data_IF_106370857553
#
_entry.id   IF_106370857553
#
_cell.length_a   1.000
_cell.length_b   1.000
_cell.length_c   1.000
_cell.angle_alpha   90.00
_cell.angle_beta   90.00
_cell.angle_gamma   90.00
#
_symmetry.space_group_name_H-M   'P 1'
#
loop_
_entity.id
_entity.type
_entity.pdbx_description
1 polymer ?
#
# COMPACT_ATOMS: atom_id res chain seq x y z
N UNK A 1 21.38 28.81 -24.74
CA UNK A 1 21.63 27.01 -25.00
C UNK A 1 20.45 26.72 -23.81
N UNK A 2 20.25 25.32 -23.90
CA UNK A 2 18.85 25.14 -23.30
C UNK A 2 19.62 23.69 -22.01
N UNK A 3 19.32 23.82 -20.97
CA UNK A 3 19.63 22.52 -20.23
C UNK A 3 19.60 20.97 -21.06
N UNK A 4 20.29 20.13 -20.54
CA UNK A 4 21.17 19.27 -21.10
C UNK A 4 19.85 18.31 -20.32
N UNK A 5 18.47 17.42 -20.82
CA UNK A 5 18.20 16.42 -19.20
C UNK A 5 18.63 15.32 -20.14
N UNK A 6 19.68 14.33 -18.99
CA UNK A 6 20.45 12.98 -19.64
C UNK A 6 19.17 12.10 -18.78
N UNK A 7 18.62 12.35 -18.08
CA UNK A 7 17.57 11.20 -17.69
C UNK A 7 15.92 11.73 -17.10
N UNK A 8 15.29 11.29 -18.05
CA UNK A 8 13.99 11.24 -17.67
C UNK A 8 13.45 10.31 -16.85
N UNK A 9 12.14 10.36 -16.12
CA UNK A 9 11.33 9.80 -15.23
C UNK A 9 10.53 8.67 -16.68
N UNK A 10 10.38 7.54 -16.67
CA UNK A 10 9.94 6.16 -17.41
C UNK A 10 8.27 7.46 -17.39
N UNK A 11 7.84 6.78 -18.49
CA UNK A 11 6.22 7.33 -19.02
C UNK A 11 5.43 7.05 -17.61
N UNK A 12 5.72 6.10 -16.98
CA UNK A 12 4.65 5.17 -16.23
C UNK A 12 5.78 4.87 -14.83
N UNK A 13 5.71 5.74 -13.78
CA UNK A 13 6.54 5.57 -12.45
C UNK A 13 5.75 4.99 -11.29
N UNK A 14 6.26 4.19 -10.29
CA UNK A 14 5.82 3.73 -9.34
C UNK A 14 6.38 4.84 -8.18
N UNK A 15 5.57 5.25 -7.29
CA UNK A 15 5.79 6.26 -6.77
C UNK A 15 6.65 5.98 -5.34
N UNK A 16 6.27 5.08 -4.94
CA UNK A 16 6.75 4.35 -3.23
C UNK A 16 8.80 4.21 -4.14
N UNK A 17 8.94 4.28 -4.82
CA UNK A 17 10.27 3.92 -5.49
C UNK A 17 10.90 5.34 -6.11
N UNK A 18 12.61 5.46 -5.75
CA UNK A 18 13.12 6.58 -6.13
C UNK A 18 12.57 6.97 -7.84
N UNK A 19 12.44 7.97 -8.21
CA UNK A 19 12.07 8.74 -9.10
C UNK A 19 13.12 9.35 -9.66
N UNK A 20 14.18 9.21 -10.07
CA UNK A 20 15.72 9.56 -10.57
C UNK A 20 15.58 10.53 -11.78
N UNK A 21 15.97 11.61 -11.67
CA UNK A 21 15.74 12.43 -12.87
C UNK A 21 17.18 13.38 -12.79
N UNK A 22 17.95 13.26 -13.96
CA UNK A 22 19.58 14.05 -13.97
C UNK A 22 19.35 14.83 -15.46
N UNK A 23 20.04 16.28 -14.62
CA UNK A 23 19.82 17.45 -15.56
C UNK A 23 21.59 17.97 -15.58
N UNK A 24 22.05 18.37 -16.68
CA UNK A 24 23.35 19.24 -17.10
C UNK A 24 23.31 20.55 -17.44
N UNK A 25 24.03 21.05 -17.01
CA UNK A 25 24.16 22.56 -17.27
C UNK A 25 24.45 22.59 -18.79
N UNK A 26 24.52 23.99 -19.21
CA UNK A 26 25.15 23.93 -20.61
C UNK A 26 25.75 24.95 -20.06
N UNK A 27 26.09 25.72 -19.36
CA UNK A 27 26.16 26.93 -18.97
C UNK A 27 27.96 26.92 -18.16
N UNK A 28 28.75 27.70 -18.56
CA UNK A 28 30.20 28.00 -17.61
C UNK A 28 30.70 29.19 -17.06
N UNK A 29 31.48 29.34 -15.84
CA UNK A 29 32.25 30.28 -15.87
C UNK A 29 30.78 31.31 -15.15
N UNK A 30 29.88 30.99 -14.71
CA UNK A 30 28.59 31.62 -13.90
C UNK A 30 29.37 31.23 -12.06
N UNK A 31 28.87 32.08 -11.50
CA UNK A 31 29.21 32.23 -9.87
C UNK A 31 27.86 31.49 -10.02
N UNK A 32 28.08 30.88 -8.54
CA UNK A 32 26.70 30.52 -7.56
C UNK A 32 25.76 29.52 -8.43
N UNK A 33 26.30 28.71 -9.49
CA UNK A 33 25.31 28.20 -10.58
C UNK A 33 24.51 26.99 -10.16
N UNK A 34 23.33 26.96 -10.34
CA UNK A 34 22.14 26.57 -9.65
C UNK A 34 20.94 25.50 -10.69
N UNK A 35 20.86 24.42 -10.65
CA UNK A 35 19.82 23.50 -11.23
C UNK A 35 18.73 24.14 -10.42
N UNK A 36 17.23 24.62 -10.64
CA UNK A 36 16.32 24.71 -10.17
C UNK A 36 14.98 23.84 -10.90
N UNK A 37 14.28 22.96 -10.08
CA UNK A 37 13.46 21.86 -10.68
C UNK A 37 12.28 21.96 -9.89
N UNK A 38 11.28 22.62 -10.47
CA UNK A 38 10.13 22.71 -10.48
C UNK A 38 9.48 20.96 -10.51
N UNK A 39 8.51 20.35 -9.63
CA UNK A 39 8.10 18.96 -10.18
C UNK A 39 6.01 19.32 -9.87
N UNK A 40 5.70 19.69 -10.79
CA UNK A 40 3.81 19.91 -10.99
C UNK A 40 3.23 18.89 -11.33
N UNK A 41 2.43 18.44 -10.11
CA UNK A 41 1.84 17.32 -9.91
C UNK A 41 0.26 17.35 -10.02
N UNK A 42 -0.26 16.49 -10.94
CA UNK A 42 -2.19 16.86 -10.71
C UNK A 42 -2.58 15.63 -10.71
N UNK A 43 -3.46 15.57 -9.88
CA UNK A 43 -4.30 13.89 -9.19
C UNK A 43 -5.58 14.57 -9.55
N UNK A 44 -6.63 13.53 -9.42
CA UNK A 44 -7.50 13.82 -9.42
C UNK A 44 -8.43 12.94 -8.04
N UNK A 45 -9.27 13.70 -7.60
CA UNK A 45 -10.15 13.43 -6.23
C UNK A 45 -11.55 13.39 -6.22
N UNK A 46 -12.22 12.49 -6.63
CA UNK A 46 -13.75 12.12 -6.73
C UNK A 46 -13.88 13.75 -7.78
N UNK A 47 -13.58 13.78 -8.95
CA UNK A 47 -13.84 14.63 -9.60
C UNK A 47 -12.99 16.40 -9.70
N UNK A 48 -12.71 16.11 -8.48
CA UNK A 48 -11.60 17.32 -8.36
C UNK A 48 -10.49 17.41 -8.57
N UNK A 49 -9.38 18.37 -9.20
CA UNK A 49 -8.03 18.29 -9.64
C UNK A 49 -7.31 18.88 -8.48
N UNK A 50 -6.53 17.56 -7.85
CA UNK A 50 -5.52 18.54 -6.61
C UNK A 50 -4.22 18.54 -7.29
N UNK A 51 -3.96 19.88 -7.09
CA UNK A 51 -2.86 20.09 -8.11
C UNK A 51 -1.01 20.61 -6.79
N UNK A 52 -0.34 19.93 -7.03
CA UNK A 52 0.82 19.77 -6.13
C UNK A 52 1.99 20.25 -6.67
N UNK A 53 2.94 21.43 -6.18
CA UNK A 53 3.97 21.76 -6.82
C UNK A 53 4.82 21.73 -5.67
N UNK A 54 6.10 21.30 -5.94
CA UNK A 54 7.58 21.26 -5.17
C UNK A 54 9.00 21.77 -6.16
N UNK A 55 9.41 22.35 -5.37
CA UNK A 55 10.50 23.08 -5.97
C UNK A 55 12.19 22.61 -5.24
N UNK A 56 12.79 22.38 -6.51
CA UNK A 56 13.97 21.72 -5.57
C UNK A 56 15.63 22.42 -6.65
N UNK A 57 15.98 22.79 -5.38
CA UNK A 57 17.52 24.17 -6.02
C UNK A 57 18.78 23.13 -5.90
N UNK A 58 19.54 22.28 -6.96
CA UNK A 58 20.90 21.67 -6.64
C UNK A 58 21.41 22.71 -7.48
N UNK A 59 22.51 22.94 -6.33
CA UNK A 59 23.96 23.12 -6.64
C UNK A 59 25.04 22.41 -7.87
N UNK A 60 25.21 23.17 -8.62
CA UNK A 60 25.82 22.60 -9.78
C UNK A 60 27.42 22.24 -9.24
N UNK A 61 28.60 21.03 -9.34
CA UNK A 61 29.24 21.03 -9.14
C UNK A 61 30.43 21.00 -10.55
N UNK A 62 31.36 20.72 -9.86
CA UNK A 62 32.56 20.63 -11.64
C UNK A 62 32.43 20.10 -12.40
N UNK A 63 31.13 18.90 -12.74
CA UNK A 63 30.66 18.49 -13.53
C UNK A 63 29.55 18.37 -14.57
N UNK A 64 29.24 20.17 -14.02
CA UNK A 64 27.73 20.83 -14.04
C UNK A 64 26.80 19.62 -13.77
N UNK A 65 26.63 18.59 -13.10
CA UNK A 65 25.48 17.49 -13.09
C UNK A 65 24.37 18.15 -11.65
N UNK A 66 23.34 17.72 -11.95
CA UNK A 66 22.49 17.47 -11.02
C UNK A 66 21.62 16.70 -10.92
N UNK A 67 21.23 16.34 -9.93
CA UNK A 67 20.46 14.90 -9.63
C UNK A 67 19.53 15.08 -8.66
N UNK A 68 18.06 14.77 -9.25
CA UNK A 68 17.07 14.93 -8.56
C UNK A 68 16.15 13.79 -8.02
N UNK A 69 15.38 13.69 -6.65
CA UNK A 69 14.46 12.21 -6.96
C UNK A 69 13.09 12.99 -6.65
N UNK A 70 12.13 12.83 -7.10
CA UNK A 70 10.99 13.61 -7.45
C UNK A 70 9.95 12.08 -6.60
N UNK A 71 10.53 11.29 -6.18
CA UNK A 71 9.27 10.67 -5.72
C UNK A 71 8.37 10.76 -4.16
N UNK A 72 9.14 11.67 -3.41
CA UNK A 72 8.13 11.78 -2.47
C UNK A 72 7.36 13.05 -2.29
N UNK A 73 6.89 13.97 -3.53
CA UNK A 73 6.64 14.94 -3.84
C UNK A 73 5.24 14.00 -4.97
N UNK A 74 5.99 13.29 -5.47
CA UNK A 74 4.69 12.77 -6.25
C UNK A 74 3.35 11.83 -5.53
N UNK A 75 4.52 11.09 -4.92
CA UNK A 75 3.91 9.87 -3.49
C UNK A 75 3.07 10.33 -2.87
N UNK A 76 3.47 11.87 -2.03
CA UNK A 76 2.56 12.72 -1.35
C UNK A 76 1.04 13.22 -1.97
N UNK A 77 1.11 13.33 -3.51
CA UNK A 77 0.18 13.78 -4.01
C UNK A 77 -0.97 12.59 -3.81
N UNK A 78 -0.56 11.58 -4.71
CA UNK A 78 -1.36 10.47 -4.83
C UNK A 78 -1.96 9.69 -3.51
N UNK A 79 -1.06 10.06 -2.19
CA UNK A 79 -1.61 9.67 -0.77
C UNK A 79 -2.70 10.51 -0.27
N UNK A 80 -3.09 12.09 -0.54
CA UNK A 80 -3.82 12.47 -0.80
C UNK A 80 -5.09 12.63 -1.43
N UNK A 81 -4.91 11.61 -2.77
CA UNK A 81 -5.80 11.52 -3.52
C UNK A 81 -6.56 10.16 -3.57
N UNK A 82 -6.01 9.19 -2.95
CA UNK A 82 -6.55 7.97 -2.81
C UNK A 82 -7.65 7.67 -1.82
N UNK A 83 -8.93 7.37 -1.90
CA UNK A 83 -10.16 7.34 -0.84
C UNK A 83 -10.32 5.69 -1.13
N UNK A 84 -9.80 5.21 0.54
CA UNK A 84 -10.27 3.75 0.75
C UNK A 84 -10.97 3.68 1.79
N UNK A 85 -12.47 2.93 1.67
CA UNK A 85 -13.41 3.06 2.70
C UNK A 85 -14.02 1.93 2.31
N UNK A 86 -13.80 1.24 3.52
CA UNK A 86 -14.29 -0.25 3.92
C UNK A 86 -15.92 0.16 4.53
N UNK A 87 -16.34 0.11 4.39
CA UNK A 87 -18.23 0.54 5.15
C UNK A 87 -19.11 -1.55 5.00
N UNK A 88 -18.98 -1.50 5.91
CA UNK A 88 -19.67 -2.88 6.07
C UNK A 88 -18.88 -3.82 5.35
N UNK A 89 -19.58 -4.45 4.17
CA UNK A 89 -19.81 -5.28 3.56
C UNK A 89 -18.75 -5.22 1.90
N UNK A 90 -18.73 -3.22 1.97
CA UNK A 90 -18.44 -2.64 0.80
C UNK A 90 -17.34 -2.21 0.86
N UNK A 91 -16.28 -2.58 -0.21
CA UNK A 91 -15.11 -1.85 -0.10
C UNK A 91 -15.22 -0.85 -1.69
N UNK A 92 -15.05 0.38 -1.07
CA UNK A 92 -15.51 1.84 -2.06
C UNK A 92 -13.82 2.11 -2.25
N UNK A 93 -12.69 1.87 -3.28
CA UNK A 93 -11.72 2.35 -3.88
C UNK A 93 -11.67 3.20 -4.49
N UNK A 94 -11.04 4.71 -4.44
CA UNK A 94 -11.03 5.14 -5.85
C UNK A 94 -9.34 5.18 -5.67
N UNK A 95 -8.82 4.94 -6.44
CA UNK A 95 -7.21 4.81 -6.68
C UNK A 95 -6.33 5.71 -8.18
N UNK A 96 -6.39 6.81 -8.30
CA UNK A 96 -5.47 7.53 -9.32
C UNK A 96 -4.26 7.51 -9.94
N UNK A 97 -4.17 7.28 -10.68
CA UNK A 97 -2.71 7.79 -11.42
C UNK A 97 -2.47 9.33 -11.29
N UNK A 98 -1.24 9.88 -10.77
CA UNK A 98 -0.74 11.44 -10.28
C UNK A 98 -0.23 11.33 -12.19
N UNK A 99 -0.37 12.69 -12.94
CA UNK A 99 0.06 13.40 -13.87
C UNK A 99 1.20 13.82 -13.44
N UNK A 100 2.31 14.22 -13.82
CA UNK A 100 3.15 15.08 -13.12
C UNK A 100 4.56 15.73 -14.77
N UNK A 101 4.71 17.29 -14.37
CA UNK A 101 5.71 17.52 -15.58
C UNK A 101 6.84 18.20 -14.68
N UNK A 102 8.32 18.30 -15.39
CA UNK A 102 9.35 18.87 -14.57
C UNK A 102 9.50 19.90 -15.27
N UNK A 103 9.87 20.76 -14.77
CA UNK A 103 10.11 22.19 -15.67
C UNK A 103 11.66 22.33 -15.15
N UNK A 104 12.77 22.77 -15.64
CA UNK A 104 14.13 23.06 -15.48
C UNK A 104 14.77 24.15 -15.60
N UNK A 105 15.71 24.95 -15.03
CA UNK A 105 15.85 26.49 -14.95
C UNK A 105 17.20 26.08 -14.34
N UNK A 106 18.01 27.27 -15.28
CA UNK A 106 19.29 27.16 -15.01
C UNK A 106 19.43 28.85 -14.10
N UNK A 107 20.07 28.84 -13.09
CA UNK A 107 19.51 29.95 -11.95
C UNK A 107 21.43 30.15 -11.45
N UNK A 108 21.75 31.07 -11.56
CA UNK A 108 23.07 32.24 -11.25
C UNK A 108 23.05 33.30 -10.89
N UNK A 109 24.37 33.74 -9.90
CA UNK A 109 24.20 35.19 -9.38
C UNK A 109 25.26 36.00 -10.68
N UNK A 110 24.19 37.63 -10.58
CA UNK A 110 24.82 38.33 -11.31
C UNK A 110 24.88 39.59 -10.60
N UNK A 111 25.79 40.30 -10.55
CA UNK A 111 26.01 41.88 -9.24
C UNK A 111 24.77 41.83 -8.33
N UNK A 112 24.75 40.22 -7.66
CA UNK A 112 23.96 39.87 -6.60
C UNK A 112 22.72 40.14 -6.72
N UNK A 113 22.32 39.50 -8.16
CA UNK A 113 21.12 39.60 -8.64
C UNK A 113 21.30 38.17 -9.02
N UNK A 114 20.04 37.13 -8.76
CA UNK A 114 19.39 35.79 -9.46
C UNK A 114 19.37 36.11 -10.86
N UNK A 115 19.76 35.58 -11.87
CA UNK A 115 19.43 35.55 -12.71
C UNK A 115 18.52 33.78 -13.11
N UNK A 116 17.57 33.74 -13.92
CA UNK A 116 17.01 32.59 -14.15
C UNK A 116 17.29 32.48 -15.83
N UNK A 117 17.90 31.12 -16.18
CA UNK A 117 17.61 31.38 -17.75
C UNK A 117 17.12 29.73 -17.89
N UNK A 118 17.42 29.39 -19.28
CA UNK A 118 17.29 28.28 -20.03
C UNK A 118 16.06 27.37 -19.80
N UNK A 119 15.17 28.12 -19.81
CA UNK A 119 14.00 26.42 -18.91
C UNK A 119 13.39 26.01 -19.88
N UNK A 120 13.33 24.56 -19.88
CA UNK A 120 13.16 23.10 -20.34
C UNK A 120 12.00 22.07 -19.47
N UNK A 121 11.06 21.91 -20.47
CA UNK A 121 9.71 21.07 -19.37
C UNK A 121 9.80 20.27 -20.09
N UNK A 122 9.35 19.00 -19.66
CA UNK A 122 9.76 17.38 -19.99
C UNK A 122 8.07 17.20 -20.27
N UNK A 123 8.31 16.23 -21.35
CA UNK A 123 6.29 15.64 -21.28
C UNK A 123 6.09 14.89 -19.80
N UNK A 124 4.56 15.26 -20.45
CA UNK A 124 4.10 14.41 -18.81
C UNK A 124 4.09 12.64 -18.86
N UNK A 125 5.05 12.81 -17.22
CA UNK A 125 4.72 11.27 -17.05
C UNK A 125 3.52 10.92 -15.90
N UNK A 126 3.28 9.86 -15.88
CA UNK A 126 2.30 9.52 -14.99
C UNK A 126 2.98 8.51 -14.06
N UNK A 127 2.42 8.44 -12.85
CA UNK A 127 2.72 7.90 -11.77
C UNK A 127 1.45 6.84 -10.80
N UNK A 128 1.98 5.86 -10.45
CA UNK A 128 0.68 4.86 -9.48
C UNK A 128 1.59 4.77 -8.22
N UNK A 129 0.56 4.80 -7.05
CA UNK A 129 1.62 3.96 -5.78
C UNK A 129 1.38 3.19 -5.92
N UNK A 130 2.94 2.58 -5.16
CA UNK A 130 3.38 1.21 -5.50
C UNK A 130 5.19 0.96 -5.42
N UNK A 131 5.51 0.36 -4.74
CA UNK A 131 6.88 0.08 -4.43
C UNK A 131 7.80 -1.48 -5.13
N UNK A 132 8.49 -1.66 -5.64
CA UNK A 132 9.66 -2.96 -5.64
C UNK A 132 10.28 -2.94 -4.24
N UNK A 133 10.23 -3.80 -3.75
CA UNK A 133 11.57 -4.25 -2.57
C UNK A 133 12.94 -3.72 -3.13
N UNK A 134 13.93 -3.25 -2.66
CA UNK A 134 15.05 -3.47 -2.65
C UNK A 134 15.62 -4.23 -3.32
N UNK A 135 15.33 -5.67 -3.14
CA UNK A 135 15.77 -6.62 -3.85
C UNK A 135 15.47 -6.65 -4.68
N UNK A 136 14.38 -6.95 -5.50
CA UNK A 136 13.87 -6.76 -6.82
C UNK A 136 14.26 -5.82 -7.82
N UNK A 137 14.47 -4.48 -6.67
CA UNK A 137 15.17 -3.32 -7.72
C UNK A 137 16.58 -3.32 -8.29
N UNK A 138 17.24 -4.31 -6.60
CA UNK A 138 18.76 -5.14 -7.61
C UNK A 138 19.16 -6.28 -8.57
N UNK A 139 17.88 -6.90 -8.19
CA UNK A 139 18.06 -8.12 -8.85
C UNK A 139 17.41 -7.85 -10.86
N UNK A 140 16.72 -7.15 -10.74
CA UNK A 140 15.80 -6.55 -12.34
C UNK A 140 16.55 -5.47 -12.68
N UNK A 141 17.75 -5.55 -13.48
CA UNK A 141 18.12 -4.25 -13.65
C UNK A 141 16.88 -2.91 -14.38
N UNK A 142 16.03 -3.73 -15.05
CA UNK A 142 15.15 -2.63 -15.61
C UNK A 142 13.85 -2.63 -14.91
N UNK A 143 14.02 -2.87 -13.13
CA UNK A 143 12.71 -2.51 -12.20
C UNK A 143 12.38 -1.09 -12.13
N UNK A 144 13.70 0.05 -12.29
CA UNK A 144 13.88 1.41 -11.54
C UNK A 144 13.23 1.96 -12.98
N UNK A 145 13.10 1.62 -14.04
CA UNK A 145 12.84 2.76 -15.26
C UNK A 145 11.70 2.69 -15.95
N UNK A 146 10.98 1.71 -15.45
CA UNK A 146 9.68 1.39 -16.59
C UNK A 146 8.63 0.18 -15.77
N UNK A 147 7.36 0.74 -15.21
CA UNK A 147 6.46 -0.52 -15.02
C UNK A 147 5.94 -0.91 -16.32
N UNK A 148 6.72 -1.59 -16.91
CA UNK A 148 5.76 -2.51 -18.02
C UNK A 148 4.77 -3.02 -17.83
N UNK A 149 3.51 -1.71 -17.63
CA UNK A 149 2.06 -2.08 -17.58
C UNK A 149 1.73 -2.56 -18.60
N UNK A 150 1.12 -3.89 -19.06
CA UNK A 150 0.50 -4.05 -20.42
C UNK A 150 -1.12 -3.38 -20.21
N UNK A 151 -2.13 -4.04 -21.46
CA UNK A 151 -3.39 -4.15 -21.33
C UNK A 151 -3.79 -4.11 -20.56
N UNK A 152 -3.47 -5.09 -19.12
CA UNK A 152 -4.49 -5.79 -17.72
C UNK A 152 -3.37 -6.65 -17.06
N UNK A 153 -2.96 -5.89 -15.81
CA UNK A 153 -2.13 -6.55 -15.16
C UNK A 153 -2.38 -6.50 -13.69
N UNK A 154 -2.27 -7.76 -13.21
CA UNK A 154 -2.54 -8.20 -11.95
C UNK A 154 -0.91 -7.62 -10.72
N UNK A 155 -1.57 -6.31 -9.61
CA UNK A 155 -0.58 -5.66 -8.98
C UNK A 155 -0.76 -6.70 -7.75
N UNK A 156 -0.63 -8.14 -7.55
CA UNK A 156 -0.04 -9.03 -6.41
C UNK A 156 1.04 -9.39 -6.67
N UNK A 157 2.03 -9.71 -5.29
CA UNK A 157 2.55 -10.55 -5.51
C UNK A 157 2.35 -12.32 -4.69
N UNK A 158 1.22 -12.35 -4.28
CA UNK A 158 0.66 -13.36 -3.78
C UNK A 158 1.07 -14.60 -4.43
N UNK A 159 1.64 -15.76 -3.37
CA UNK A 159 2.18 -17.07 -4.40
C UNK A 159 1.00 -17.72 -5.23
N UNK A 160 1.53 -19.11 -5.62
CA UNK A 160 0.15 -20.00 -5.60
C UNK A 160 -0.35 -20.75 -4.56
N UNK A 161 -1.60 -21.17 -4.56
CA UNK A 161 -1.84 -22.16 -3.54
C UNK A 161 -2.85 -21.20 -2.76
N UNK A 162 -3.11 -20.17 -2.62
CA UNK A 162 -3.92 -19.40 -1.58
C UNK A 162 -5.56 -19.94 -1.46
N UNK A 163 -5.62 -20.40 -0.29
CA UNK A 163 -7.24 -20.73 -0.14
C UNK A 163 -8.07 -19.61 -0.05
N UNK A 164 -8.88 -19.61 -0.81
CA UNK A 164 -10.52 -19.19 -0.93
C UNK A 164 -11.44 -19.57 -0.34
N UNK A 165 -12.13 -18.96 0.63
CA UNK A 165 -13.24 -19.37 1.30
C UNK A 165 -15.13 -19.13 0.69
N UNK A 166 -15.26 -20.05 0.09
CA UNK A 166 -16.49 -20.04 -0.09
C UNK A 166 -17.76 -19.27 0.49
N UNK A 167 -17.94 -18.05 -0.25
CA UNK A 167 -18.72 -16.77 0.09
C UNK A 167 -18.56 -15.64 0.82
N UNK A 168 -17.17 -15.51 0.44
CA UNK A 168 -16.38 -14.40 1.03
C UNK A 168 -15.82 -13.78 0.09
N UNK A 169 -15.68 -13.18 -0.67
CA UNK A 169 -15.62 -11.99 -1.93
C UNK A 169 -13.95 -11.92 -1.91
N UNK A 170 -13.55 -12.36 -2.91
CA UNK A 170 -12.00 -12.13 -3.48
C UNK A 170 -11.27 -10.81 -4.32
N UNK A 171 -10.81 -10.00 -3.37
CA UNK A 171 -10.39 -9.04 -4.17
C UNK A 171 -8.90 -9.36 -4.43
N UNK A 172 -9.19 -8.99 -6.03
CA UNK A 172 -7.33 -9.13 -7.20
C UNK A 172 -7.38 -7.89 -7.61
N UNK A 173 -6.12 -7.06 -7.18
CA UNK A 173 -5.84 -5.77 -7.55
C UNK A 173 -4.74 -5.92 -8.50
N UNK A 174 -5.57 -4.99 -9.82
CA UNK A 174 -5.03 -4.65 -11.35
C UNK A 174 -5.34 -3.38 -11.78
N UNK A 175 -4.29 -3.09 -13.01
CA UNK A 175 -4.51 -1.40 -13.60
C UNK A 175 -4.74 -2.20 -14.98
N UNK A 176 -5.31 -1.20 -15.70
CA UNK A 176 -5.11 -1.14 -17.68
C UNK A 176 -4.32 -0.31 -17.79
N UNK A 177 -3.47 -0.01 -18.64
CA UNK A 177 -2.57 1.15 -19.50
C UNK A 177 -3.56 1.55 -20.90
N UNK A 178 -3.69 0.34 -21.48
CA UNK A 178 -4.50 0.80 -22.45
C UNK A 178 -6.29 1.37 -22.92
N UNK A 179 -7.03 1.15 -21.67
CA UNK A 179 -8.29 1.27 -21.88
C UNK A 179 -8.76 1.67 -20.08
N UNK A 180 -10.00 2.33 -20.05
CA UNK A 180 -10.85 2.75 -19.29
C UNK A 180 -11.77 1.65 -18.51
N UNK A 181 -11.19 0.13 -19.02
CA UNK A 181 -11.40 -0.94 -18.45
C UNK A 181 -10.52 -2.35 -18.30
N UNK A 182 -11.04 -3.00 -17.46
CA UNK A 182 -9.97 -3.82 -17.05
C UNK A 182 -10.89 -5.32 -17.38
N UNK A 183 -10.42 -6.20 -18.38
CA UNK A 183 -10.54 -7.49 -19.33
C UNK A 183 -10.06 -8.37 -17.95
N UNK A 184 -10.78 -9.69 -17.14
CA UNK A 184 -10.41 -10.22 -16.59
C UNK A 184 -11.20 -12.02 -16.29
N UNK A 185 -10.65 -12.86 -16.21
CA UNK A 185 -11.72 -14.26 -16.88
C UNK A 185 -11.11 -14.94 -15.44
N UNK A 186 -12.43 -15.27 -14.95
CA UNK A 186 -12.27 -16.57 -13.81
C UNK A 186 -12.64 -18.22 -14.08
N UNK A 187 -11.64 -18.68 -14.32
CA UNK A 187 -11.28 -20.03 -14.75
C UNK A 187 -11.89 -21.22 -13.34
N UNK A 188 -12.69 -21.35 -13.09
CA UNK A 188 -13.24 -22.34 -12.01
C UNK A 188 -13.47 -23.69 -12.48
N UNK A 189 -13.14 -25.04 -12.11
CA UNK A 189 -13.68 -26.04 -12.62
C UNK A 189 -13.54 -26.53 -13.99
N UNK A 190 -12.75 -26.26 -14.21
CA UNK A 190 -12.76 -25.89 -16.07
C UNK A 190 -13.35 -25.28 -16.77
N UNK A 191 -14.46 -24.32 -16.27
CA UNK A 191 -14.98 -23.45 -16.65
C UNK A 191 -14.47 -21.68 -16.88
N UNK A 192 -14.25 -21.23 -17.52
CA UNK A 192 -13.97 -19.91 -17.86
C UNK A 192 -15.57 -19.15 -18.20
N UNK A 193 -15.20 -17.93 -17.16
CA UNK A 193 -16.18 -16.84 -16.92
C UNK A 193 -15.25 -15.39 -17.51
N UNK A 194 -15.73 -14.85 -18.36
CA UNK A 194 -15.37 -13.32 -18.69
C UNK A 194 -15.97 -12.21 -17.86
N UNK A 195 -15.33 -11.54 -17.87
CA UNK A 195 -15.90 -10.07 -16.77
C UNK A 195 -14.98 -9.02 -17.27
N UNK A 196 -15.40 -7.60 -17.05
CA UNK A 196 -14.74 -6.37 -17.42
C UNK A 196 -15.34 -5.46 -16.33
N UNK A 197 -14.62 -4.59 -15.28
CA UNK A 197 -14.49 -3.44 -14.84
C UNK A 197 -13.96 -2.00 -15.29
N UNK A 198 -15.27 -0.98 -15.39
CA UNK A 198 -14.78 0.15 -15.32
C UNK A 198 -13.95 0.66 -14.54
N UNK A 199 -12.82 1.09 -15.20
CA UNK A 199 -12.01 2.00 -14.12
C UNK A 199 -12.26 3.57 -14.06
N UNK A 200 -12.40 4.17 -15.13
CA UNK A 200 -13.08 5.82 -15.81
C UNK A 200 -11.79 6.73 -16.16
N UNK A 201 -10.71 5.48 -16.43
CA UNK A 201 -9.62 6.13 -17.08
C UNK A 201 -8.81 4.98 -17.42
N UNK A 202 -7.55 5.57 -18.49
CA UNK A 202 -6.39 4.51 -18.21
C UNK A 202 -5.35 4.50 -17.21
N UNK A 203 -4.52 3.93 -16.61
CA UNK A 203 -3.83 3.78 -15.32
C UNK A 203 -4.35 4.09 -14.48
N UNK A 204 -6.12 3.61 -14.08
CA UNK A 204 -6.41 4.30 -12.99
C UNK A 204 -6.39 2.28 -12.52
N UNK A 205 -5.73 1.75 -10.89
CA UNK A 205 -5.98 0.84 -11.02
C UNK A 205 -7.08 0.42 -10.24
N UNK A 206 -7.61 -0.39 -10.11
CA UNK A 206 -8.93 -1.09 -9.21
C UNK A 206 -8.17 -2.23 -8.73
N UNK A 207 -9.38 -2.51 -7.53
CA UNK A 207 -9.80 -4.06 -7.10
C UNK A 207 -10.72 -4.67 -7.40
N UNK A 208 -10.60 -5.79 -8.61
CA UNK A 208 -11.42 -6.85 -8.73
C UNK A 208 -12.30 -7.67 -7.84
N UNK A 209 -13.53 -7.22 -7.92
CA UNK A 209 -14.57 -7.86 -6.72
C UNK A 209 -14.89 -9.36 -7.67
N UNK A 210 -14.57 -10.17 -7.11
CA UNK A 210 -14.97 -11.60 -7.35
C UNK A 210 -15.69 -12.39 -6.32
N UNK A 211 -17.30 -12.69 -6.37
CA UNK A 211 -17.72 -13.31 -6.05
C UNK A 211 -17.68 -14.74 -5.81
N UNK A 212 -17.18 -15.63 -5.13
CA UNK A 212 -16.61 -16.65 -4.52
C UNK A 212 -17.83 -17.72 -3.92
N UNK A 213 -19.10 -17.31 -3.61
CA UNK A 213 -20.33 -17.92 -3.27
C UNK A 213 -20.70 -19.17 -4.78
N UNK A 214 -20.61 -18.70 -5.62
CA UNK A 214 -21.15 -19.26 -7.20
C UNK A 214 -19.79 -19.93 -7.58
N UNK A 215 -18.38 -20.95 -7.17
CA UNK A 215 -17.65 -21.05 -6.98
C UNK A 215 -17.48 -22.53 -6.69
N UNK A 216 -17.61 -23.14 -7.68
CA UNK A 216 -17.25 -24.70 -7.10
C UNK A 216 -15.84 -25.05 -6.51
N UNK A 217 -15.75 -25.84 -5.67
CA UNK A 217 -14.54 -26.60 -4.88
C UNK A 217 -13.35 -27.23 -5.58
N UNK A 218 -12.39 -26.44 -5.69
CA UNK A 218 -11.44 -26.77 -6.28
C UNK A 218 -10.30 -25.65 -6.72
N UNK A 219 -9.81 -25.77 -7.83
CA UNK A 219 -8.72 -24.61 -8.52
C UNK A 219 -9.67 -23.64 -8.87
N UNK A 220 -9.26 -22.55 -8.87
CA UNK A 220 -9.59 -21.24 -9.33
C UNK A 220 -8.62 -20.74 -9.77
N UNK A 221 -8.27 -20.08 -10.63
CA UNK A 221 -7.26 -19.06 -11.73
C UNK A 221 -7.87 -17.68 -12.03
N UNK A 222 -7.61 -16.49 -11.87
CA UNK A 222 -8.05 -15.54 -11.89
C UNK A 222 -7.07 -14.71 -12.59
N UNK A 223 -7.44 -14.54 -14.16
CA UNK A 223 -6.35 -14.14 -15.17
C UNK A 223 -6.84 -12.66 -15.59
N UNK A 224 -5.92 -11.99 -16.07
CA UNK A 224 -6.06 -10.71 -17.29
C UNK A 224 -5.89 -11.30 -18.55
N UNK A 225 -5.98 -9.91 -19.52
CA UNK A 225 -5.90 -10.42 -20.82
C UNK A 225 -3.68 -10.56 -21.03
N UNK A 226 -3.27 -10.02 -20.07
CA UNK A 226 -1.74 -10.04 -20.18
C UNK A 226 -0.46 -10.66 -19.44
N UNK A 227 -1.80 -11.32 -18.16
CA UNK A 227 -1.22 -12.03 -17.03
C UNK A 227 -1.85 -13.37 -16.97
N UNK A 228 -1.07 -14.53 -17.12
CA UNK A 228 -1.63 -15.94 -16.54
C UNK A 228 -1.72 -15.25 -14.53
N UNK A 229 -3.08 -15.86 -14.67
CA UNK A 229 -3.59 -15.65 -12.86
C UNK A 229 -2.36 -16.60 -12.09
N UNK A 230 -2.84 -16.14 -10.76
CA UNK A 230 -2.13 -17.07 -10.13
C UNK A 230 -3.53 -18.22 -9.59
N UNK A 231 -2.60 -19.36 -9.22
CA UNK A 231 -3.70 -20.99 -8.67
C UNK A 231 -4.46 -20.60 -7.50
N UNK A 232 -5.44 -20.28 -7.14
CA UNK A 232 -6.40 -20.42 -5.82
C UNK A 232 -7.10 -21.60 -5.75
N UNK A 233 -7.12 -21.78 -4.57
CA UNK A 233 -8.45 -23.29 -3.94
C UNK A 233 -9.28 -22.88 -3.03
N UNK A 234 -10.83 -22.91 -4.19
CA UNK A 234 -12.01 -22.84 -3.02
C UNK A 234 -12.10 -23.71 -2.15
N UNK A 235 -12.68 -23.74 -0.50
CA UNK A 235 -12.56 -24.62 0.56
C UNK A 235 -13.45 -23.64 0.78
N UNK A 236 -14.06 -24.55 1.75
CA UNK A 236 -15.20 -24.32 2.53
C UNK A 236 -15.22 -23.72 4.06
N UNK A 237 -16.05 -22.64 4.39
CA UNK A 237 -15.33 -22.15 5.68
C UNK A 237 -15.36 -22.61 7.01
N UNK A 238 -14.00 -22.67 7.51
CA UNK A 238 -14.26 -23.28 9.03
C UNK A 238 -14.21 -22.37 10.12
N UNK A 239 -14.28 -22.79 11.10
CA UNK A 239 -14.63 -21.49 12.76
C UNK A 239 -13.16 -20.71 12.82
N UNK A 240 -11.69 -21.87 12.64
CA UNK A 240 -11.11 -20.81 13.08
C UNK A 240 -10.50 -20.14 11.95
N UNK A 241 -10.89 -19.69 10.61
CA UNK A 241 -10.44 -19.19 9.68
C UNK A 241 -10.99 -17.61 9.79
N UNK A 242 -10.31 -16.54 9.53
CA UNK A 242 -10.61 -15.26 9.70
C UNK A 242 -9.92 -14.73 8.34
N UNK A 243 -11.14 -13.51 7.83
CA UNK A 243 -10.83 -13.12 6.51
C UNK A 243 -10.22 -11.41 6.49
N UNK A 244 -9.22 -11.04 6.03
CA UNK A 244 -8.60 -9.29 6.19
C UNK A 244 -8.99 -8.87 4.60
N UNK A 245 -9.42 -8.05 4.70
CA UNK A 245 -8.64 -7.00 3.70
C UNK A 245 -7.78 -6.10 3.86
N UNK A 246 -6.81 -6.29 3.06
CA UNK A 246 -5.33 -4.87 3.25
C UNK A 246 -4.51 -4.40 2.52
N UNK A 247 -4.03 -3.06 2.74
CA UNK A 247 -3.26 -2.12 1.44
C UNK A 247 -2.13 -3.04 1.34
N UNK A 248 -1.77 -3.38 0.14
CA UNK A 248 -0.56 -4.24 -0.41
C UNK A 248 0.41 -2.65 -0.56
N UNK A 249 1.28 -3.57 -1.04
CA UNK A 249 2.91 -2.79 -1.40
C UNK A 249 2.41 -1.58 -2.53
N UNK A 250 1.34 -1.64 -3.56
CA UNK A 250 0.69 -1.54 -4.84
C UNK A 250 0.10 -0.65 -3.78
N UNK A 251 -0.24 -0.40 -2.63
CA UNK A 251 -1.30 0.35 -2.25
C UNK A 251 -2.61 0.17 -2.66
N UNK A 252 -2.73 -1.30 -3.30
CA UNK A 252 -4.26 -1.53 -3.31
C UNK A 252 -4.83 -2.51 -2.25
N UNK A 253 -6.16 -2.64 -2.18
CA UNK A 253 -6.59 -3.44 -1.59
C UNK A 253 -6.85 -4.78 -1.99
N UNK A 254 -6.44 -6.14 -1.38
CA UNK A 254 -6.24 -7.36 -1.60
C UNK A 254 -6.85 -7.92 -0.16
N UNK A 255 -7.75 -9.13 -0.54
CA UNK A 255 -8.07 -9.75 0.54
C UNK A 255 -6.91 -11.12 1.05
N UNK A 256 -7.37 -11.53 1.76
CA UNK A 256 -6.21 -12.62 2.66
C UNK A 256 -7.43 -13.33 3.40
N UNK A 257 -7.07 -14.88 3.59
CA UNK A 257 -7.65 -15.73 4.71
C UNK A 257 -6.80 -15.80 5.38
N UNK A 258 -6.44 -16.00 6.98
CA UNK A 258 -5.54 -16.32 8.09
C UNK A 258 -6.17 -17.80 8.35
N UNK A 259 -5.71 -18.78 8.17
CA UNK A 259 -6.20 -20.25 8.92
C UNK A 259 -5.04 -20.70 10.09
N UNK A 260 -6.07 -20.50 11.18
CA UNK A 260 -5.71 -21.34 12.87
C UNK A 260 -5.52 -20.34 13.28
N UNK A 261 -5.68 -20.46 14.69
CA UNK A 261 -5.17 -20.07 16.16
C UNK A 261 -6.07 -18.96 16.28
N UNK A 262 -7.33 -18.43 16.39
CA UNK A 262 -7.28 -17.52 17.46
C UNK A 262 -7.56 -17.62 18.84
N UNK A 263 -7.24 -16.60 19.37
CA UNK A 263 -7.29 -16.57 20.90
C UNK A 263 -7.53 -15.34 21.02
N UNK A 264 -8.39 -14.86 21.94
CA UNK A 264 -8.42 -13.63 22.58
C UNK A 264 -7.99 -13.24 23.61
N UNK A 265 -7.37 -12.16 24.07
CA UNK A 265 -6.65 -11.59 25.46
C UNK A 265 -6.65 -10.31 25.55
N UNK A 266 -7.61 -10.02 26.69
CA UNK A 266 -7.80 -8.62 27.56
C UNK A 266 -6.58 -8.03 27.49
N UNK A 267 -6.04 -6.59 27.17
CA UNK A 267 -4.89 -6.06 28.01
C UNK A 267 -5.88 -5.16 28.67
N UNK A 268 -5.97 -4.66 29.97
CA UNK A 268 -6.59 -3.88 30.73
C UNK A 268 -5.62 -3.06 31.49
N UNK A 269 -5.71 -1.70 30.91
CA UNK A 269 -4.70 -0.89 31.73
C UNK A 269 -6.14 -0.52 32.68
N UNK A 270 -5.60 0.16 34.06
CA UNK A 270 -6.40 0.99 34.62
C UNK A 270 -5.86 1.83 35.23
N UNK A 271 -5.84 2.98 35.66
CA UNK A 271 -5.86 4.02 36.24
C UNK A 271 -6.32 4.47 37.91
N UNK A 272 -5.65 4.43 38.76
CA UNK A 272 -6.44 4.26 39.86
C UNK A 272 -5.64 5.61 40.68
N UNK A 273 -6.22 6.29 41.93
CA UNK A 273 -6.00 7.35 42.97
C UNK A 273 -6.70 6.69 43.88
N UNK A 274 -5.67 7.44 44.98
CA UNK A 274 -6.30 7.36 46.21
C UNK A 274 -7.22 8.32 46.46
N UNK A 275 -8.11 8.06 47.22
CA UNK A 275 -9.32 8.99 48.09
C UNK A 275 -9.08 8.98 49.10
N UNK A 276 -8.32 10.02 50.48
CA UNK A 276 -8.94 10.02 51.27
C UNK A 276 -9.97 9.66 52.29
N UNK A 277 -10.11 8.61 53.00
CA UNK A 277 -11.72 8.45 52.94
C UNK A 277 -11.46 8.17 54.58
N UNK A 278 -12.50 9.01 55.51
CA UNK A 278 -12.37 9.01 56.86
C UNK A 278 -13.53 8.69 57.19
N UNK A 279 -13.17 7.08 58.02
CA UNK A 279 -14.36 6.30 58.43
C UNK A 279 -13.60 5.65 60.12
N UNK A 280 -14.39 6.73 60.75
CA UNK A 280 -14.56 6.66 62.13
C UNK A 280 -13.12 7.09 62.66
N UNK A 281 -12.77 8.27 61.61
CA UNK A 281 -11.38 8.89 62.36
C UNK A 281 -10.15 8.06 62.18
N UNK A 282 -9.87 7.42 61.76
CA UNK A 282 -8.53 6.29 61.49
C UNK A 282 -7.82 6.91 60.24
N UNK A 283 -8.24 7.80 59.29
CA UNK A 283 -7.70 8.11 58.48
C UNK A 283 -7.10 7.20 57.58
N UNK A 284 -7.76 6.52 56.78
CA UNK A 284 -7.80 5.64 55.86
C UNK A 284 -7.67 5.83 54.64
N UNK A 285 -6.91 5.26 53.41
CA UNK A 285 -7.17 5.64 52.08
C UNK A 285 -7.87 4.74 51.14
N UNK A 286 -8.77 5.38 50.71
CA UNK A 286 -9.54 4.33 49.47
C UNK A 286 -8.58 4.42 47.84
N UNK A 287 -8.67 3.23 47.05
CA UNK A 287 -7.81 3.18 46.29
C UNK A 287 -9.03 3.36 45.06
N UNK A 288 -9.67 3.91 44.55
CA UNK A 288 -10.50 4.32 43.11
C UNK A 288 -9.98 3.59 42.18
N UNK A 289 -10.61 3.12 41.51
CA UNK A 289 -10.39 3.22 39.83
C UNK A 289 -10.77 3.90 38.66
N UNK A 290 -10.47 5.06 38.00
CA UNK A 290 -11.10 6.39 37.51
C UNK A 290 -11.00 5.66 36.09
N UNK A 291 -10.30 5.01 35.37
CA UNK A 291 -10.21 4.82 34.38
C UNK A 291 -9.92 3.32 34.30
N UNK A 292 -10.50 2.47 33.10
CA UNK A 292 -9.84 0.71 32.94
C UNK A 292 -10.30 0.76 31.54
N UNK A 293 -9.62 0.82 30.56
CA UNK A 293 -9.68 0.40 29.05
C UNK A 293 -8.98 -1.39 28.66
N UNK A 294 -10.35 -1.89 28.21
CA UNK A 294 -9.79 -3.31 27.56
C UNK A 294 -9.37 -2.88 26.27
N UNK A 295 -8.03 -3.63 25.81
CA UNK A 295 -7.69 -3.71 24.74
C UNK A 295 -8.04 -5.00 24.18
N UNK A 296 -8.56 -5.75 23.06
CA UNK A 296 -8.70 -6.67 23.00
C UNK A 296 -7.62 -7.28 21.83
N UNK A 297 -6.50 -8.22 22.00
CA UNK A 297 -5.86 -8.34 21.05
C UNK A 297 -6.05 -10.29 20.54
N UNK A 298 -6.12 -10.13 19.16
CA UNK A 298 -6.45 -11.37 18.74
C UNK A 298 -4.66 -11.59 17.99
N UNK A 299 -4.46 -13.17 18.88
CA UNK A 299 -3.46 -14.19 18.40
C UNK A 299 -4.00 -14.84 17.43
N UNK A 300 -3.13 -14.60 15.91
CA UNK A 300 -3.52 -15.12 14.92
C UNK A 300 -2.46 -16.35 14.49
N UNK A 301 -2.46 -17.10 13.36
CA UNK A 301 -1.32 -17.19 12.47
C UNK A 301 -1.39 -17.32 10.97
N UNK A 302 -0.79 -17.56 10.21
CA UNK A 302 -0.68 -17.67 8.45
C UNK A 302 -1.54 -19.32 8.70
N UNK A 303 -1.51 -20.45 9.68
CA UNK A 303 -1.19 -21.49 9.65
C UNK A 303 0.33 -22.29 9.14
N UNK A 304 0.45 -23.47 8.77
CA UNK A 304 1.30 -23.43 7.90
C UNK A 304 1.47 -23.46 6.68
N UNK A 305 2.43 -22.87 6.27
CA UNK A 305 2.83 -22.69 4.73
C UNK A 305 4.29 -22.80 4.30
N UNK A 306 4.48 -22.91 3.20
CA UNK A 306 5.94 -22.62 2.67
C UNK A 306 6.35 -21.38 2.69
N UNK A 307 7.66 -21.37 2.59
CA UNK A 307 8.90 -20.29 2.22
C UNK A 307 8.43 -19.37 1.59
N UNK A 308 7.78 -19.61 0.82
CA UNK A 308 7.55 -18.48 -0.56
C UNK A 308 6.13 -17.65 0.34
N UNK A 309 5.59 -18.31 1.10
CA UNK A 309 4.20 -17.66 1.48
C UNK A 309 4.48 -17.06 2.38
N UNK A 310 5.33 -18.07 3.79
CA UNK A 310 5.79 -16.78 4.94
C UNK A 310 6.62 -15.74 4.41
N UNK A 311 7.06 -15.73 3.25
CA UNK A 311 7.97 -14.42 2.93
C UNK A 311 7.10 -13.55 2.30
N UNK A 312 5.80 -13.94 1.72
CA UNK A 312 5.03 -12.96 1.38
C UNK A 312 4.22 -12.54 2.80
N UNK A 313 3.63 -13.15 3.55
CA UNK A 313 3.11 -13.17 4.62
C UNK A 313 3.67 -12.04 5.37
N UNK A 314 5.06 -12.07 5.57
CA UNK A 314 5.57 -10.90 5.98
C UNK A 314 5.89 -9.42 5.86
N UNK A 315 6.34 -9.85 4.21
CA UNK A 315 6.48 -8.62 3.28
C UNK A 315 5.68 -7.85 3.09
N UNK A 316 4.39 -8.15 2.86
CA UNK A 316 2.97 -7.77 2.00
C UNK A 316 1.86 -7.35 3.11
N UNK A 317 1.73 -8.74 3.95
CA UNK A 317 0.63 -8.58 4.86
C UNK A 317 0.84 -7.69 6.77
N UNK A 318 1.98 -8.39 6.91
CA UNK A 318 2.33 -7.92 8.05
C UNK A 318 3.15 -6.61 8.16
N UNK A 319 3.76 -5.67 6.87
CA UNK A 319 4.28 -4.72 6.72
C UNK A 319 3.00 -3.23 6.07
N UNK A 320 1.59 -3.94 6.06
CA UNK A 320 0.71 -3.17 5.79
C UNK A 320 0.46 -1.94 7.03
N UNK A 321 -0.11 -1.31 5.99
CA UNK A 321 -0.22 0.37 7.07
C UNK A 321 -1.92 0.31 6.95
N UNK A 322 -2.84 -0.44 6.67
CA UNK A 322 -4.53 -0.54 6.54
C UNK A 322 -4.85 -1.97 6.45
N UNK A 323 -5.31 -2.64 7.41
CA UNK A 323 -5.98 -3.53 7.27
C UNK A 323 -7.19 -3.56 7.93
N UNK A 324 -8.13 -4.51 7.33
CA UNK A 324 -9.83 -4.36 7.93
C UNK A 324 -10.00 -6.02 8.45
N UNK A 325 -10.68 -6.48 8.85
CA UNK A 325 -11.05 -7.97 9.16
C UNK A 325 -12.43 -7.91 9.30
N UNK A 326 -12.71 -9.44 9.03
CA UNK A 326 -14.43 -9.48 8.99
C UNK A 326 -14.86 -9.80 9.84
N UNK A 327 -15.63 -9.63 10.69
CA UNK A 327 -16.03 -9.44 11.82
C UNK A 327 -18.11 -9.49 11.46
N UNK A 328 -18.60 -10.56 11.81
CA UNK A 328 -19.67 -10.82 12.20
C UNK A 328 -20.41 -9.86 10.95
N UNK A 329 -19.97 -10.39 9.81
CA UNK A 329 -20.77 -9.69 8.52
C UNK A 329 -20.06 -8.82 8.32
N UNK A 330 -19.17 -7.99 8.95
CA UNK A 330 -18.45 -6.42 8.72
C UNK A 330 -17.05 -6.63 8.83
N UNK A 331 -16.59 -5.73 7.86
CA UNK A 331 -15.01 -5.26 7.82
C UNK A 331 -14.96 -4.04 9.00
N UNK A 332 -13.93 -4.48 10.36
CA UNK A 332 -13.59 -3.83 10.93
C UNK A 332 -12.49 -3.46 10.67
N UNK A 333 -11.65 -1.84 10.89
CA UNK A 333 -10.47 -1.74 10.90
C UNK A 333 -9.70 -2.12 11.73
N UNK A 334 -8.61 -2.65 11.69
CA UNK A 334 -7.57 -3.46 12.69
C UNK A 334 -6.00 -2.91 12.03
N UNK A 335 -5.17 -3.17 13.39
CA UNK A 335 -4.14 -2.78 13.22
C UNK A 335 -3.07 -4.40 13.34
N UNK A 336 -2.36 -4.57 12.35
CA UNK A 336 -1.39 -5.84 12.46
C UNK A 336 -0.52 -5.48 13.18
N UNK A 337 -0.05 -6.23 13.78
CA UNK A 337 1.47 -6.36 15.01
C UNK A 337 1.53 -7.02 14.90
N UNK A 338 3.14 -7.32 14.03
CA UNK A 338 3.69 -8.48 14.26
C UNK A 338 4.42 -8.97 15.51
N UNK A 339 4.76 -10.09 15.43
CA UNK A 339 5.89 -10.44 16.49
C UNK A 339 7.55 -9.94 16.22
N UNK A 340 8.23 -9.87 17.06
CA UNK A 340 9.51 -9.02 17.09
C UNK A 340 10.64 -9.92 16.59
N UNK A 341 9.96 -11.51 16.14
CA UNK A 341 11.16 -11.75 15.24
C UNK A 341 10.71 -13.22 14.59
N UNK A 342 10.03 -13.28 13.29
CA UNK A 342 9.68 -14.38 12.82
C UNK A 342 10.98 -15.36 11.70
N UNK A 343 10.96 -16.61 12.23
CA UNK A 343 12.04 -17.51 11.76
C UNK A 343 11.74 -18.08 10.25
N UNK A 344 12.34 -17.20 9.38
CA UNK A 344 11.79 -17.90 7.81
C UNK A 344 12.54 -18.75 7.41
N UNK A 345 13.90 -18.99 7.72
CA UNK A 345 15.00 -20.19 7.70
C UNK A 345 15.48 -21.09 9.17
N UNK A 346 14.76 -22.23 8.92
CA UNK A 346 15.70 -23.09 9.83
C UNK A 346 15.60 -24.17 9.60
N UNK A 347 17.40 -24.51 9.24
CA UNK A 347 17.76 -25.92 8.48
C UNK A 347 17.44 -27.08 9.15
N UNK A 348 17.07 -26.83 10.38
CA UNK A 348 16.91 -27.94 11.44
C UNK A 348 15.36 -28.49 11.48
N UNK A 349 14.05 -27.65 10.66
CA UNK A 349 13.11 -27.89 10.36
C UNK A 349 12.43 -28.05 9.22
N UNK A 350 11.60 -28.71 9.39
CA UNK A 350 10.49 -29.28 8.07
C UNK A 350 10.38 -27.99 7.15
N UNK A 351 10.23 -28.38 6.00
CA UNK A 351 9.39 -27.24 5.14
C UNK A 351 8.42 -26.27 5.26
N UNK A 352 7.77 -26.24 6.54
CA UNK A 352 6.54 -26.24 6.94
C UNK A 352 6.75 -24.65 7.91
N UNK A 353 6.59 -23.67 7.62
CA UNK A 353 6.52 -22.73 8.68
C UNK A 353 5.09 -21.72 8.84
N UNK A 354 4.92 -21.32 10.17
CA UNK A 354 3.71 -20.52 10.74
C UNK A 354 4.20 -18.87 11.05
N UNK A 355 3.25 -17.89 10.40
CA UNK A 355 3.78 -16.95 10.70
C UNK A 355 2.57 -16.03 11.86
N UNK A 356 3.32 -16.03 12.86
CA UNK A 356 2.26 -15.29 14.03
C UNK A 356 2.40 -14.03 14.17
N UNK A 357 1.44 -13.37 14.25
CA UNK A 357 0.94 -12.10 14.65
C UNK A 357 -0.41 -11.77 15.39
N UNK A 358 -0.01 -10.76 16.41
CA UNK A 358 -1.37 -10.06 17.04
C UNK A 358 -2.04 -9.66 15.77
N UNK A 359 -3.10 -8.63 16.62
CA UNK A 359 -4.58 -8.43 15.82
C UNK A 359 -5.22 -7.28 17.09
N UNK A 360 -5.27 -6.20 16.33
CA UNK A 360 -6.21 -5.59 17.73
C UNK A 360 -7.47 -4.86 16.54
N UNK A 361 -8.60 -3.85 17.26
CA UNK A 361 -9.24 -2.87 16.24
C UNK A 361 -8.80 -1.70 16.48
N UNK A 362 -8.33 -1.08 15.14
CA UNK A 362 -7.51 0.36 15.32
C UNK A 362 -8.76 1.73 15.58
N UNK A 363 -9.91 1.42 16.12
CA UNK A 363 -10.16 1.89 17.11
C UNK A 363 -10.42 1.78 18.54
N UNK A 364 -10.55 3.10 19.67
CA UNK A 364 -10.28 3.46 20.67
C UNK A 364 -11.76 3.36 21.59
N UNK A 365 -12.03 2.25 21.87
CA UNK A 365 -14.03 2.36 22.67
C UNK A 365 -13.76 1.59 23.36
N UNK A 366 -13.90 1.27 24.53
CA UNK A 366 -14.19 0.16 25.64
C UNK A 366 -15.82 0.32 25.62
N UNK A 367 -16.03 -1.36 24.73
CA UNK A 367 -17.45 -1.78 24.03
C UNK A 367 -17.92 -1.84 25.45
N UNK A 368 -18.00 -1.60 26.40
CA UNK A 368 -18.84 -1.75 27.51
C UNK A 368 -18.76 0.04 28.94
N UNK A 369 -17.83 0.60 28.44
CA UNK A 369 -17.23 1.45 29.82
C UNK A 369 -18.04 3.15 28.93
N UNK A 370 -19.01 3.44 27.89
CA UNK A 370 -19.54 4.26 27.75
C UNK A 370 -20.85 4.43 29.28
N UNK A 371 -21.23 3.37 29.67
CA UNK A 371 -22.21 3.54 30.20
C UNK A 371 -22.38 3.60 32.05
N UNK A 372 -20.77 3.46 32.65
CA UNK A 372 -20.93 3.69 34.04
C UNK A 372 -19.99 5.30 33.93
N UNK A 373 -21.05 6.52 33.80
CA UNK A 373 -20.76 7.34 34.77
C UNK A 373 -21.25 7.81 36.19
#
# INVERSE_FOLDING_TARGET
>A
MAIQVLQQPASVSLAGNPIIVKAKTTLTGKTFLRIRMSCDVKATRSGEEISYSEKYVYEVGSDGLATFNVSDTVRTALERCIVQEVSGTTLTQTMYAASYTLTYKEVYLYDNVEIEEGEVTSEECKAILGRYTEFERLTAPNADTSVQLGSGRILSRKPAGEPLVKGIDLYVPAVSTGSDTISFSVTNAGQKSDYSQYTGGALVPASLRIDTSSLAAGKTVVSTSDEEGVERYVVESSPGMRHFLFQNTFGLIESVTAVMRESLSYDIESNTYSVPQDIDFRGTTRVVNYAADPVATFAMSSGYVSREWAEWWINEFLMTRRAWMLVGGRFLPVAILPDDTVDVLDRSKPSLLAVNFNVRYSFTGGTYNSFVR
#
